data_IF_155290910910
#
_entry.id   IF_155290910910
#
_cell.length_a   1.000
_cell.length_b   1.000
_cell.length_c   1.000
_cell.angle_alpha   90.00
_cell.angle_beta   90.00
_cell.angle_gamma   90.00
#
_symmetry.space_group_name_H-M   'P 1'
#
loop_
_entity.id
_entity.type
_entity.pdbx_description
1 polymer ?
#
# COMPACT_ATOMS: atom_id res chain seq x y z
N UNK A 1 -10.71 -16.27 -3.41
CA UNK A 1 -10.57 -15.32 -1.92
C UNK A 1 -11.62 -14.37 -1.06
N UNK A 2 -11.81 -14.71 -0.22
CA UNK A 2 -13.05 -13.91 0.28
C UNK A 2 -12.15 -12.15 0.25
N UNK A 3 -13.15 -11.17 0.29
CA UNK A 3 -12.55 -10.14 0.11
C UNK A 3 -11.91 -9.63 1.34
N UNK A 4 -12.21 -10.34 2.06
CA UNK A 4 -11.47 -10.17 3.76
C UNK A 4 -10.25 -10.55 3.42
N UNK A 5 -9.80 -11.75 3.13
CA UNK A 5 -8.69 -12.40 2.94
C UNK A 5 -8.09 -11.39 1.75
N UNK A 6 -8.36 -10.92 0.62
CA UNK A 6 -7.60 -10.17 -0.50
C UNK A 6 -7.26 -8.36 0.74
N UNK A 7 -7.70 -8.38 1.37
CA UNK A 7 -7.43 -6.79 1.85
C UNK A 7 -6.76 -7.05 3.17
N UNK A 8 -6.88 -8.07 3.79
CA UNK A 8 -5.54 -8.55 5.39
C UNK A 8 -4.12 -8.50 3.95
N UNK A 9 -4.16 -9.65 2.96
CA UNK A 9 -3.03 -9.51 1.99
C UNK A 9 -2.60 -8.00 1.90
N UNK A 10 -3.33 -7.89 1.51
CA UNK A 10 -2.81 -6.65 0.98
C UNK A 10 -2.35 -5.25 1.98
N UNK A 11 -3.22 -5.12 3.08
CA UNK A 11 -2.78 -4.32 3.94
C UNK A 11 -1.20 -4.51 4.40
N UNK A 12 -1.31 -6.04 4.78
CA UNK A 12 0.12 -6.87 5.40
C UNK A 12 1.68 -6.50 4.44
N UNK A 13 1.18 -6.40 3.06
CA UNK A 13 2.04 -6.19 1.97
C UNK A 13 2.40 -5.03 1.84
N UNK A 14 1.49 -4.20 2.27
CA UNK A 14 1.26 -2.22 2.21
C UNK A 14 2.34 -2.26 3.57
N UNK A 15 1.73 -2.73 4.74
CA UNK A 15 3.25 -2.46 6.21
C UNK A 15 4.30 -2.47 5.52
N UNK A 16 4.48 -3.85 5.02
CA UNK A 16 6.02 -4.30 4.53
C UNK A 16 6.51 -3.66 4.17
N UNK A 17 5.50 -3.22 2.61
CA UNK A 17 6.63 -2.00 1.88
C UNK A 17 6.86 -0.79 2.29
N UNK A 18 5.82 0.14 3.35
CA UNK A 18 6.31 0.83 3.92
C UNK A 18 7.42 1.01 5.34
N UNK A 19 7.45 -0.39 5.83
CA UNK A 19 8.56 -0.41 6.69
C UNK A 19 9.84 -1.00 5.43
N UNK A 20 9.93 -1.22 4.81
CA UNK A 20 10.93 -1.53 4.07
C UNK A 20 11.41 0.35 3.29
N UNK A 21 11.18 0.70 2.89
CA UNK A 21 10.65 2.36 2.42
C UNK A 21 11.41 3.27 3.78
N UNK A 22 10.99 3.30 4.89
CA UNK A 22 11.40 3.68 6.19
C UNK A 22 13.16 3.16 6.67
N UNK A 23 13.23 2.21 5.89
CA UNK A 23 14.98 2.05 5.87
C UNK A 23 15.96 1.62 4.94
N UNK A 24 15.23 2.58 4.01
CA UNK A 24 16.22 2.81 2.67
C UNK A 24 16.55 4.25 3.05
N UNK A 25 18.17 4.51 2.58
CA UNK A 25 18.39 6.09 2.48
C UNK A 25 17.93 6.93 1.04
N UNK A 26 16.46 7.21 1.65
CA UNK A 26 15.73 7.89 0.57
C UNK A 26 15.61 9.12 1.20
N UNK A 27 15.61 10.36 0.65
CA UNK A 27 15.62 12.30 1.53
C UNK A 27 13.86 12.19 1.44
N UNK A 28 14.07 12.63 2.95
CA UNK A 28 12.65 12.91 3.26
C UNK A 28 11.46 13.43 2.36
N UNK A 29 11.49 14.11 1.14
CA UNK A 29 10.24 14.53 0.74
C UNK A 29 9.99 13.95 -0.21
N UNK A 30 11.04 12.76 -0.77
CA UNK A 30 11.00 11.44 -1.87
C UNK A 30 10.40 10.69 -1.25
N UNK A 31 10.54 10.37 -0.20
CA UNK A 31 9.86 9.25 1.56
C UNK A 31 8.70 9.13 1.17
N UNK A 32 8.19 10.70 1.45
CA UNK A 32 6.64 10.68 1.48
C UNK A 32 5.93 10.89 0.52
N UNK A 33 6.34 11.53 -0.86
CA UNK A 33 5.92 10.76 -1.64
C UNK A 33 5.57 9.48 -2.42
N UNK A 34 6.48 8.81 -2.34
CA UNK A 34 6.47 7.28 -2.37
C UNK A 34 5.90 6.64 -1.45
N UNK A 35 5.17 7.12 -0.13
CA UNK A 35 4.58 6.35 0.80
C UNK A 35 3.19 6.38 0.42
N UNK A 36 2.56 8.02 -0.36
CA UNK A 36 1.43 8.12 -0.68
C UNK A 36 1.24 7.60 -2.02
N UNK A 37 1.75 7.36 -2.54
CA UNK A 37 1.67 6.58 -3.74
C UNK A 37 1.38 5.45 -3.63
N UNK A 38 2.34 4.44 -2.44
CA UNK A 38 2.08 2.99 -2.13
C UNK A 38 0.36 2.81 -1.75
N UNK A 39 0.18 3.98 -0.78
CA UNK A 39 -0.89 3.91 0.02
C UNK A 39 -2.57 4.25 -1.11
N UNK A 40 -2.04 5.00 -1.83
CA UNK A 40 -3.13 5.66 -3.29
C UNK A 40 -3.19 4.03 -4.06
N UNK A 41 -1.93 3.33 -4.56
CA UNK A 41 -1.91 2.29 -5.42
C UNK A 41 -2.78 0.82 -4.54
N UNK A 42 -3.12 0.91 -2.92
CA UNK A 42 -3.25 -0.07 -2.29
C UNK A 42 -4.95 -0.08 -2.07
N UNK A 43 -5.10 1.56 -1.66
CA UNK A 43 -6.61 1.55 -1.91
C UNK A 43 -7.10 1.01 -3.34
N UNK A 44 -6.87 1.88 -4.51
CA UNK A 44 -7.15 1.57 -5.85
C UNK A 44 -7.50 0.04 -6.19
N UNK A 45 -6.16 -1.02 -5.86
CA UNK A 45 -6.33 -2.09 -5.81
C UNK A 45 -7.78 -2.70 -5.30
N UNK A 46 -7.97 -2.78 -3.98
CA UNK A 46 -8.84 -2.82 -2.77
C UNK A 46 -9.94 -2.62 -3.65
N UNK A 47 -10.43 -1.59 -4.27
CA UNK A 47 -11.59 -0.62 -4.17
C UNK A 47 -12.10 -1.74 -5.40
N UNK A 48 -10.94 -1.34 -6.81
CA UNK A 48 -11.48 -2.65 -7.68
C UNK A 48 -11.85 -3.62 -7.76
N UNK A 49 -11.43 -4.66 -6.84
CA UNK A 49 -11.48 -5.63 -6.42
C UNK A 49 -12.91 -5.90 -5.29
N UNK A 50 -13.40 -5.08 -5.02
CA UNK A 50 -14.06 -5.04 -4.05
C UNK A 50 -15.26 -4.20 -4.82
N UNK A 51 -15.27 -3.82 -6.18
CA UNK A 51 -16.21 -3.46 -7.16
C UNK A 51 -16.73 -2.10 -7.08
N UNK A 52 -16.00 -1.33 -6.37
CA UNK A 52 -16.55 0.14 -5.92
C UNK A 52 -16.21 0.98 -6.74
N UNK A 53 -14.91 0.56 -7.94
CA UNK A 53 -14.39 1.42 -8.73
C UNK A 53 -14.74 0.58 -10.00
#
# INVERSE_FOLDING_TARGET
MSILILILVVVVLLALALFALQKMPIPSPLNWIIQVVLIVLAIIFIGQRAGVF
#
